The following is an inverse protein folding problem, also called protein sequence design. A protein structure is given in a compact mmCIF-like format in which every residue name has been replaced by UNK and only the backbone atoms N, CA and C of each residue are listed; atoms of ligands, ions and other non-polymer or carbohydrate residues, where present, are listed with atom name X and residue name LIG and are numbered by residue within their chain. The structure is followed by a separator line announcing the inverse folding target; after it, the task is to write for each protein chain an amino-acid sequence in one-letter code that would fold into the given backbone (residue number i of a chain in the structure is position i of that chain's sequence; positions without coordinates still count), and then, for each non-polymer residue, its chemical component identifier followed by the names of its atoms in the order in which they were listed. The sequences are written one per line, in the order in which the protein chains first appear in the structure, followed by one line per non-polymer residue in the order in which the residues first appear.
data_IF_846128007896
#
_entry.id   IF_846128007896
#
_cell.length_a   1.000
_cell.length_b   1.000
_cell.length_c   1.000
_cell.angle_alpha   90.00
_cell.angle_beta   90.00
_cell.angle_gamma   90.00
#
_symmetry.space_group_name_H-M   'P 1'
#
loop_
_entity.id
_entity.type
_entity.pdbx_description
1 polymer ?
#
# COMPACT_ATOMS: atom_id res chain seq x y z
N UNK A 1 10.78 1.26 14.91
CA UNK A 1 10.74 2.58 14.15
C UNK A 1 12.15 3.92 14.11
N UNK A 2 12.71 3.36 15.08
CA UNK A 2 13.78 4.28 15.50
C UNK A 2 15.15 3.60 14.24
N UNK A 3 14.78 2.47 13.83
CA UNK A 3 16.45 2.14 13.13
C UNK A 3 16.06 2.64 11.64
N UNK A 4 14.39 2.19 11.28
CA UNK A 4 13.90 3.20 10.19
C UNK A 4 13.69 4.36 9.77
N UNK A 5 13.93 5.73 10.84
CA UNK A 5 14.37 6.61 11.09
C UNK A 5 16.08 7.08 10.91
N UNK A 6 16.40 6.19 11.37
CA UNK A 6 17.82 5.82 11.64
C UNK A 6 18.79 6.12 9.90
N UNK A 7 18.10 4.97 9.66
CA UNK A 7 18.17 5.04 7.31
C UNK A 7 17.54 5.87 7.02
N UNK A 8 16.75 6.43 7.25
CA UNK A 8 16.35 7.82 6.67
C UNK A 8 17.52 8.84 6.94
N UNK A 9 17.73 9.21 8.18
CA UNK A 9 18.15 10.35 7.96
C UNK A 9 19.90 9.78 7.50
N UNK A 10 20.67 8.73 7.46
CA UNK A 10 21.85 8.26 7.00
C UNK A 10 21.70 8.44 5.22
N UNK A 11 21.03 7.94 4.90
CA UNK A 11 20.65 8.52 3.45
C UNK A 11 20.46 9.56 2.92
N UNK A 12 19.76 10.69 3.79
CA UNK A 12 19.26 12.08 3.56
C UNK A 12 21.03 13.00 3.75
N UNK A 13 22.34 12.55 4.75
CA UNK A 13 23.17 13.26 4.78
C UNK A 13 24.56 12.87 3.45
N UNK A 14 23.12 11.97 2.15
CA UNK A 14 24.22 11.60 1.01
C UNK A 14 23.84 12.25 0.34
N UNK A 15 22.54 11.88 0.19
CA UNK A 15 21.56 12.91 -0.94
C UNK A 15 20.38 13.12 0.05
N UNK A 16 19.94 14.95 -0.29
CA UNK A 16 18.78 15.59 0.36
C UNK A 16 17.77 14.72 -0.09
N UNK A 17 17.26 14.48 -1.25
CA UNK A 17 16.07 14.00 -1.91
C UNK A 17 16.22 12.49 -1.61
N UNK A 18 16.87 11.95 -0.82
CA UNK A 18 16.68 10.65 -0.43
C UNK A 18 16.13 9.76 1.13
N UNK A 19 15.11 9.11 1.03
CA UNK A 19 14.80 8.49 -0.37
C UNK A 19 14.00 8.96 -0.92
N UNK A 20 13.84 8.41 -2.22
CA UNK A 20 13.15 9.11 -3.44
C UNK A 20 11.71 8.35 -3.18
N UNK A 21 11.42 7.18 -2.66
CA UNK A 21 9.93 6.84 -2.55
C UNK A 21 11.10 5.76 -1.51
N UNK A 22 9.42 6.02 -0.09
CA UNK A 22 9.13 4.84 0.71
C UNK A 22 7.94 3.83 0.38
N UNK A 23 8.17 2.76 0.52
CA UNK A 23 6.90 1.79 -0.06
C UNK A 23 6.92 1.06 1.13
N UNK A 24 5.20 1.15 1.58
CA UNK A 24 4.86 0.31 2.58
C UNK A 24 4.13 -1.18 2.16
N UNK A 25 4.76 -2.03 2.45
CA UNK A 25 4.08 -3.34 2.07
C UNK A 25 2.92 -3.62 2.64
N UNK A 26 1.38 -3.63 2.37
CA UNK A 26 0.60 -4.11 3.31
C UNK A 26 -0.03 -5.36 2.59
N UNK A 27 -0.14 -6.37 3.52
CA UNK A 27 -1.26 -7.72 3.71
C UNK A 27 -2.70 -7.06 3.19
N UNK A 28 -3.19 -7.48 1.72
CA UNK A 28 -4.76 -7.07 2.01
C UNK A 28 -5.64 -8.15 2.80
N UNK A 29 -5.34 -9.08 3.28
CA UNK A 29 -6.13 -9.87 4.33
C UNK A 29 -6.24 -9.15 5.76
N UNK A 30 -5.50 -8.23 5.96
CA UNK A 30 -5.08 -7.49 7.57
C UNK A 30 -5.97 -6.00 7.42
N UNK A 31 -6.77 -6.30 7.91
CA UNK A 31 -8.03 -5.31 8.61
C UNK A 31 -7.59 -4.26 9.00
N UNK A 32 -8.12 -3.89 10.12
CA UNK A 32 -7.93 -2.41 10.93
C UNK A 32 -6.38 -2.52 11.29
N UNK A 33 -5.64 -3.75 11.43
CA UNK A 33 -4.22 -3.58 11.90
C UNK A 33 -2.97 -3.16 10.32
N UNK A 34 -3.79 -3.05 9.54
CA UNK A 34 -2.89 -2.18 8.92
C UNK A 34 -3.16 -0.95 8.34
N UNK A 35 -3.99 -0.18 9.56
CA UNK A 35 -4.45 1.48 9.41
C UNK A 35 -3.41 1.73 10.24
N UNK A 36 -2.65 0.41 11.66
CA UNK A 36 -2.03 1.24 12.97
C UNK A 36 -0.76 1.51 12.52
N UNK A 37 -0.32 0.26 11.71
CA UNK A 37 0.60 -0.18 11.10
C UNK A 37 1.03 1.35 10.30
N UNK A 38 0.53 1.37 9.48
CA UNK A 38 0.89 2.61 8.37
C UNK A 38 1.00 4.31 9.26
N UNK A 39 0.29 4.13 10.06
CA UNK A 39 0.04 5.40 11.19
C UNK A 39 1.79 5.62 11.47
N UNK A 40 2.11 4.08 12.02
CA UNK A 40 3.51 4.48 12.64
C UNK A 40 4.42 4.32 11.65
N UNK A 41 4.56 3.71 10.68
CA UNK A 41 5.38 3.62 9.31
C UNK A 41 5.21 5.15 8.74
N UNK A 42 4.55 6.00 8.75
CA UNK A 42 4.13 7.11 8.06
C UNK A 42 4.95 7.92 8.73
N UNK A 43 4.51 8.19 10.40
CA UNK A 43 5.25 8.71 11.36
C UNK A 43 6.70 9.11 11.35
N UNK A 44 7.47 7.59 11.10
CA UNK A 44 8.87 7.41 11.64
C UNK A 44 9.63 7.84 10.18
N UNK A 45 9.26 7.61 8.73
CA UNK A 45 9.94 7.12 7.28
C UNK A 45 8.89 8.05 6.34
N UNK A 46 8.09 8.89 6.23
CA UNK A 46 7.02 9.36 5.22
C UNK A 46 6.98 8.32 4.50
N UNK A 47 6.04 7.62 4.75
CA UNK A 47 5.51 6.84 3.40
C UNK A 47 4.90 7.46 1.99
N UNK A 48 5.86 7.08 1.10
CA UNK A 48 5.05 8.12 -0.15
C UNK A 48 4.55 6.57 -1.05
N UNK A 49 4.35 5.76 -1.24
CA UNK A 49 3.51 4.96 -1.51
C UNK A 49 2.80 3.48 -1.00
N UNK A 50 2.01 2.75 -1.31
CA UNK A 50 1.52 1.73 -0.69
C UNK A 50 1.57 0.52 -1.60
N UNK A 51 1.91 -0.92 -1.23
CA UNK A 51 1.88 -2.49 -1.94
C UNK A 51 1.28 -3.06 -1.68
N UNK A 52 0.12 -3.56 -1.84
CA UNK A 52 -0.92 -4.21 -1.17
C UNK A 52 -1.08 -5.87 -1.86
N UNK A 53 -0.51 -6.14 -1.11
CA UNK A 53 -0.74 -8.21 -1.33
C UNK A 53 -1.39 -8.49 -1.08
N UNK A 54 -2.05 -10.57 -1.83
CA UNK A 54 -2.67 -10.84 -1.50
C UNK A 54 -4.08 -10.54 -2.04
N UNK A 55 -4.05 -9.73 -2.67
CA UNK A 55 -5.67 -9.36 -3.47
C UNK A 55 -6.39 -10.63 -4.43
N UNK A 56 -5.71 -11.83 -4.74
CA UNK A 56 -6.43 -12.56 -5.20
C UNK A 56 -7.05 -14.06 -4.01
N UNK A 57 -6.40 -13.72 -2.69
CA UNK A 57 -7.35 -14.52 -1.87
C UNK A 57 -8.60 -14.08 -1.10
N UNK A 58 -9.50 -12.89 -0.86
CA UNK A 58 -10.06 -12.28 -0.50
C UNK A 58 -11.09 -11.52 -1.01
N UNK A 59 -12.56 -12.16 -0.48
CA UNK A 59 -13.31 -10.59 -0.81
C UNK A 59 -13.44 -9.68 0.37
N UNK A 60 -12.14 -8.64 0.66
CA UNK A 60 -11.34 -7.91 1.54
C UNK A 60 -11.05 -6.98 1.09
N UNK A 61 -11.25 -6.62 -0.05
CA UNK A 61 -10.84 -4.86 -0.91
C UNK A 61 -10.88 -3.77 0.42
N UNK A 62 -12.04 -4.27 0.78
CA UNK A 62 -12.00 -2.89 2.02
C UNK A 62 -10.76 -2.63 2.85
N UNK A 63 -9.52 -3.19 2.97
CA UNK A 63 -8.51 -2.10 3.89
C UNK A 63 -8.20 -1.24 3.01
N UNK A 64 -7.88 -1.63 1.04
CA UNK A 64 -7.56 -0.75 0.32
C UNK A 64 -8.46 0.75 0.46
N UNK A 65 -9.89 1.01 0.72
CA UNK A 65 -10.90 2.07 0.86
C UNK A 65 -10.28 2.61 2.27
N UNK A 66 -9.53 2.18 3.14
CA UNK A 66 -10.02 2.57 4.38
C UNK A 66 -8.61 3.29 4.05
N UNK A 67 -7.44 2.98 3.84
CA UNK A 67 -5.79 3.35 3.79
C UNK A 67 -6.42 4.68 2.81
N UNK A 68 -6.80 4.09 1.91
CA UNK A 68 -6.78 5.11 0.29
C UNK A 68 -8.11 6.55 1.45
N UNK A 69 -8.77 6.61 2.17
CA UNK A 69 -10.08 7.59 2.77
C UNK A 69 -8.95 8.09 4.15
N UNK A 70 -8.32 7.49 4.67
CA UNK A 70 -7.13 7.78 5.27
C UNK A 70 -5.97 8.73 5.54
N UNK A 71 -5.21 7.85 4.83
CA UNK A 71 -3.73 8.73 4.50
C UNK A 71 -3.64 9.14 3.25
N UNK A 72 -4.75 9.30 2.21
CA UNK A 72 -4.14 9.87 0.99
C UNK A 72 -3.30 9.44 0.37
N UNK A 73 -2.86 8.39 0.49
CA UNK A 73 -0.99 7.83 -0.39
C UNK A 73 -1.44 6.62 -1.33
N UNK A 74 -0.76 7.11 -2.42
CA UNK A 74 -1.43 6.15 -3.54
C UNK A 74 -0.67 4.65 -3.36
N UNK A 75 -1.41 4.01 -3.95
CA UNK A 75 -0.95 2.43 -3.92
C UNK A 75 -0.13 2.48 -5.39
N UNK A 76 0.78 1.52 -5.20
CA UNK A 76 1.30 1.87 -6.45
C UNK A 76 1.74 0.37 -7.02
N UNK A 77 1.18 -0.75 -6.43
CA UNK A 77 1.35 -1.66 -6.74
C UNK A 77 0.40 -3.12 -6.17
N UNK A 78 -0.19 -3.63 -7.04
CA UNK A 78 -0.68 -4.84 -5.98
C UNK A 78 -0.68 -6.41 -6.24
N UNK A 79 -0.25 -7.35 -5.43
CA UNK A 79 0.21 -8.26 -5.58
C UNK A 79 -1.24 -9.56 -5.97
N UNK A 80 -1.50 -10.04 -7.16
CA UNK A 80 -2.81 -10.34 -7.23
C UNK A 80 -2.14 -12.33 -7.38
N UNK A 81 -1.33 -12.41 -6.63
CA UNK A 81 -1.04 -13.98 -6.84
C UNK A 81 0.73 -14.12 -6.41
N UNK A 82 1.09 -15.23 -6.63
CA UNK A 82 2.36 -16.16 -5.69
C UNK A 82 3.85 -15.96 -6.62
N UNK A 83 3.47 -15.82 -8.00
CA UNK A 83 4.78 -15.23 -8.89
C UNK A 83 5.13 -14.13 -8.79
N UNK A 84 6.27 -13.74 -9.36
CA UNK A 84 6.77 -12.44 -9.72
C UNK A 84 6.09 -11.59 -10.93
N UNK A 85 5.18 -12.64 -11.57
CA UNK A 85 4.71 -11.37 -12.66
C UNK A 85 3.00 -11.22 -12.15
N UNK A 86 2.79 -11.75 -10.90
CA UNK A 86 1.50 -11.01 -10.16
C UNK A 86 1.54 -9.72 -9.22
N UNK A 87 2.98 -8.68 -9.30
CA UNK A 87 2.93 -7.50 -8.86
C UNK A 87 2.94 -7.11 -10.12
N UNK A 88 1.99 -6.16 -10.18
CA UNK A 88 1.16 -5.47 -10.82
C UNK A 88 1.18 -4.04 -10.63
N UNK A 89 1.37 -3.21 -11.35
CA UNK A 89 0.56 -1.18 -11.31
C UNK A 89 -0.32 -1.17 -11.09
N UNK A 90 -1.16 -1.07 -10.08
CA UNK A 90 -2.92 -0.53 -9.01
C UNK A 90 -2.86 -0.21 -10.06
N UNK A 91 -4.41 -0.51 -10.68
CA UNK A 91 -4.78 0.05 -11.41
C UNK A 91 -6.37 0.47 -10.64
N UNK A 92 -7.07 1.57 -10.14
CA UNK A 92 -7.91 1.92 -9.40
C UNK A 92 -9.35 1.41 -9.98
N UNK A 93 -9.40 1.57 -11.30
CA UNK A 93 -10.71 1.49 -12.09
C UNK A 93 -11.02 -0.05 -12.24
N UNK A 94 -9.64 -0.96 -12.43
CA UNK A 94 -9.88 -2.34 -12.57
C UNK A 94 -10.00 -2.90 -11.54
N UNK A 95 -9.05 -2.45 -10.63
CA UNK A 95 -9.72 -2.94 -8.96
C UNK A 95 -11.55 -2.82 -8.36
N UNK A 96 -11.88 -1.53 -9.16
CA UNK A 96 -13.04 -1.61 -8.98
C UNK A 96 -14.17 -2.57 -9.08
N UNK A 97 -13.74 -2.64 -10.62
CA UNK A 97 -14.72 -3.11 -11.57
C UNK A 97 -14.46 -4.47 -11.39
N UNK A 98 -13.49 -5.50 -10.66
CA UNK A 98 -13.31 -6.46 -10.38
C UNK A 98 -13.70 -7.02 -9.11
N UNK A 99 -14.26 -6.14 -7.97
CA UNK A 99 -15.09 -5.72 -6.88
C UNK A 99 -16.10 -5.91 -6.68
N UNK A 100 -17.26 -5.17 -7.86
CA UNK A 100 -18.49 -4.91 -8.15
C UNK A 100 -18.84 -6.03 -8.86
N UNK A 101 -20.04 -6.32 -8.92
CA UNK A 101 -20.53 -7.22 -9.62
C UNK A 101 -21.80 -6.57 -11.27
N UNK A 102 -21.70 -6.66 -12.06
CA UNK A 102 -22.11 -5.94 -13.20
C UNK A 102 -23.57 -5.79 -12.65
N UNK A 103 -24.34 -6.65 -11.70
CA UNK A 103 -25.46 -6.58 -11.76
C UNK A 103 -26.20 -6.03 -10.45
N UNK A 104 -24.90 -4.53 -10.38
CA UNK A 104 -25.32 -3.50 -9.48
C UNK A 104 -25.76 -2.32 -10.33
N UNK A 105 -25.48 -2.04 -11.78
CA UNK A 105 -25.76 -1.18 -12.59
C UNK A 105 -26.97 -1.32 -13.66
N UNK A 106 -27.87 -2.44 -13.15
CA UNK A 106 -29.42 -2.08 -13.84
C UNK A 106 -30.46 -2.45 -13.32
#
# INVERSE_FOLDING_TARGET
MNELGKIRRVLGKIDAAAPHEVLMVIDGTTGQNAISQLRQFHAAVGVTGLVVTKLDGTAKGGVVFALAREFNIPIRFAGIGERPEDLRVFDPVAFVDALLPEALGS
#
